data_IF_608592084043
#
_entry.id   IF_608592084043
#
_cell.length_a   1.000
_cell.length_b   1.000
_cell.length_c   1.000
_cell.angle_alpha   90.00
_cell.angle_beta   90.00
_cell.angle_gamma   90.00
#
_symmetry.space_group_name_H-M   'P 1'
#
loop_
_entity.id
_entity.type
_entity.pdbx_description
1 polymer ?
#
# COMPACT_ATOMS: atom_id res chain seq x y z
N UNK A 1 -3.97 -5.70 6.04
CA UNK A 1 -3.76 -5.75 5.22
C UNK A 1 -3.83 -8.11 5.21
N UNK A 2 -5.00 -7.91 4.20
CA UNK A 2 -5.69 -9.68 4.80
C UNK A 2 -4.65 -10.54 4.62
N UNK A 3 -4.43 -11.34 5.54
CA UNK A 3 -3.67 -12.81 5.37
C UNK A 3 -3.89 -13.44 4.45
N UNK A 4 -4.60 -13.59 3.47
CA UNK A 4 -4.69 -13.96 2.26
C UNK A 4 -4.24 -13.23 1.32
N UNK A 5 -3.37 -12.57 1.95
CA UNK A 5 -2.81 -11.29 0.50
C UNK A 5 -1.59 -10.83 0.81
N UNK A 6 -1.16 -11.72 1.64
CA UNK A 6 0.13 -11.60 2.05
C UNK A 6 1.37 -12.51 1.86
N UNK A 7 2.32 -12.59 0.80
CA UNK A 7 2.57 -13.39 0.36
C UNK A 7 3.99 -14.36 1.13
N UNK A 8 4.32 -14.00 2.45
CA UNK A 8 4.65 -14.73 3.15
C UNK A 8 4.55 -13.97 4.94
N UNK A 9 4.05 -15.01 5.95
CA UNK A 9 4.22 -14.54 7.49
C UNK A 9 6.05 -14.89 8.18
N UNK A 10 6.74 -14.63 7.16
CA UNK A 10 7.77 -15.32 7.98
C UNK A 10 8.96 -13.78 8.17
N UNK A 11 8.15 -12.51 7.57
CA UNK A 11 8.83 -11.27 8.35
C UNK A 11 8.71 -10.83 9.49
N UNK A 12 7.49 -11.56 10.39
CA UNK A 12 7.75 -11.90 11.82
C UNK A 12 8.79 -12.65 12.01
N UNK A 13 9.69 -12.48 13.86
CA UNK A 13 9.79 -13.21 14.42
C UNK A 13 8.88 -14.27 15.24
N UNK A 14 9.53 -15.14 15.95
CA UNK A 14 8.88 -16.04 16.16
C UNK A 14 7.94 -15.60 18.03
N UNK A 15 8.81 -14.49 18.37
CA UNK A 15 8.51 -13.67 19.69
C UNK A 15 7.06 -12.66 18.88
N UNK A 16 7.90 -11.95 18.16
CA UNK A 16 6.75 -10.97 17.38
C UNK A 16 5.13 -11.42 16.67
N UNK A 17 5.11 -12.95 16.09
CA UNK A 17 4.21 -14.57 16.34
C UNK A 17 3.37 -14.16 17.29
N UNK A 18 4.32 -14.29 18.57
CA UNK A 18 3.27 -14.66 19.81
C UNK A 18 2.42 -13.45 20.39
N UNK A 19 3.57 -12.29 20.21
CA UNK A 19 3.03 -10.89 21.00
C UNK A 19 2.03 -10.42 20.05
N UNK A 20 1.57 -10.73 18.67
CA UNK A 20 0.54 -10.34 18.07
C UNK A 20 -0.50 -11.47 18.02
N UNK A 21 -0.27 -12.61 18.17
CA UNK A 21 -1.12 -13.61 18.43
C UNK A 21 -2.07 -13.43 19.91
N UNK A 22 -1.52 -12.65 20.88
CA UNK A 22 -1.41 -12.54 22.25
C UNK A 22 -2.31 -11.60 22.57
N UNK A 23 -3.15 -11.07 20.75
CA UNK A 23 -3.49 -9.55 20.85
C UNK A 23 -2.72 -8.33 21.16
N UNK A 24 -2.03 -8.22 21.04
CA UNK A 24 -0.80 -7.37 21.87
C UNK A 24 -0.48 -6.47 20.54
N UNK A 25 0.44 -5.48 20.66
CA UNK A 25 0.71 -4.75 19.36
C UNK A 25 2.42 -4.69 19.27
N UNK A 26 3.06 -4.78 18.57
CA UNK A 26 3.97 -4.08 18.11
C UNK A 26 4.60 -2.75 17.22
N UNK A 27 5.61 -2.09 18.12
CA UNK A 27 6.09 -0.38 17.26
C UNK A 27 6.70 -1.03 16.30
N UNK A 28 6.23 -0.20 14.87
CA UNK A 28 7.01 -0.39 13.74
C UNK A 28 7.88 1.05 12.92
N UNK A 29 8.63 0.67 12.23
CA UNK A 29 9.16 2.09 11.31
C UNK A 29 8.53 1.74 10.31
N UNK A 30 7.80 3.06 9.42
CA UNK A 30 7.50 3.11 8.34
C UNK A 30 8.13 4.19 7.30
N UNK A 31 8.28 3.64 6.38
CA UNK A 31 8.93 4.84 5.22
C UNK A 31 7.57 5.11 4.25
N UNK A 32 7.56 6.05 3.45
CA UNK A 32 6.90 6.56 2.69
C UNK A 32 7.14 6.17 1.13
N UNK A 33 6.11 6.45 0.55
CA UNK A 33 5.80 6.71 -1.07
C UNK A 33 7.30 7.26 -1.63
N UNK A 34 7.36 8.27 -1.26
CA UNK A 34 8.69 9.13 -1.34
C UNK A 34 9.68 9.14 -0.69
N UNK A 35 9.74 7.94 -0.47
CA UNK A 35 11.50 7.22 0.42
C UNK A 35 11.78 8.32 1.73
N UNK A 36 11.07 8.30 1.84
CA UNK A 36 10.91 9.54 3.54
C UNK A 36 10.29 8.94 4.64
N UNK A 37 11.48 8.56 6.03
CA UNK A 37 11.07 8.25 6.96
C UNK A 37 9.92 9.00 7.74
N UNK A 38 8.97 8.32 8.11
CA UNK A 38 7.52 8.56 8.65
C UNK A 38 8.14 8.99 9.95
N UNK A 39 7.99 10.62 10.81
CA UNK A 39 8.36 10.31 12.44
C UNK A 39 7.39 10.21 13.34
N UNK A 40 6.27 9.79 13.12
CA UNK A 40 5.60 9.39 14.67
C UNK A 40 5.30 7.58 14.37
N UNK A 41 5.04 7.45 15.89
CA UNK A 41 4.96 6.33 15.73
C UNK A 41 3.78 5.63 15.02
N UNK A 42 4.28 4.09 14.29
CA UNK A 42 3.50 3.37 13.71
C UNK A 42 3.21 1.92 14.45
N UNK A 43 2.45 1.72 14.73
CA UNK A 43 1.96 0.18 15.32
C UNK A 43 0.94 -1.10 14.03
N UNK A 44 1.82 -2.29 14.16
CA UNK A 44 1.30 -3.18 13.89
C UNK A 44 0.46 -3.85 15.09
N UNK A 45 -0.65 -4.61 14.70
CA UNK A 45 -1.37 -5.42 15.49
C UNK A 45 -2.42 -6.74 14.21
N UNK A 46 -2.72 -7.74 14.73
CA UNK A 46 -3.69 -8.46 14.25
C UNK A 46 -5.15 -7.77 14.45
N UNK A 47 -5.61 -8.11 13.70
CA UNK A 47 -7.22 -7.76 14.18
C UNK A 47 -8.22 -8.36 13.00
N UNK A 48 -9.53 -8.35 13.48
CA UNK A 48 -10.57 -9.86 12.54
C UNK A 48 -11.19 -10.62 13.10
N UNK A 49 -12.05 -11.68 13.12
CA UNK A 49 -12.50 -12.65 13.88
C UNK A 49 -11.40 -14.19 12.78
N UNK A 50 -11.56 -15.15 13.15
CA UNK A 50 -10.69 -16.29 13.19
C UNK A 50 -10.42 -16.77 11.71
N UNK A 51 -11.69 -16.72 10.45
CA UNK A 51 -11.44 -17.09 9.50
C UNK A 51 -10.77 -15.63 8.43
N UNK A 52 -10.66 -14.52 9.19
CA UNK A 52 -11.15 -13.10 8.16
C UNK A 52 -9.80 -12.55 8.89
N UNK A 53 -8.37 -12.71 9.60
CA UNK A 53 -7.50 -11.97 9.94
C UNK A 53 -6.87 -10.59 9.45
N UNK A 54 -6.58 -9.96 9.43
CA UNK A 54 -5.90 -8.70 9.33
C UNK A 54 -4.25 -8.43 9.70
N UNK A 55 -3.42 -8.44 9.18
CA UNK A 55 -2.20 -6.76 9.84
C UNK A 55 -2.89 -5.40 9.60
N UNK A 56 -2.91 -5.10 10.92
CA UNK A 56 -3.46 -3.70 10.48
C UNK A 56 -2.70 -2.55 11.32
N UNK A 57 -2.20 -1.93 10.15
CA UNK A 57 -1.14 -0.77 10.63
C UNK A 57 -1.71 0.93 11.26
N UNK A 58 -1.80 1.06 12.68
CA UNK A 58 -2.54 2.08 13.34
C UNK A 58 -1.85 3.33 14.06
N UNK A 59 -2.66 3.74 14.93
CA UNK A 59 -3.02 5.18 15.31
C UNK A 59 -1.97 6.20 14.41
N UNK A 60 -1.70 6.18 13.79
CA UNK A 60 -1.00 7.13 12.60
C UNK A 60 -1.06 7.49 10.99
N UNK A 61 -1.82 6.11 10.62
CA UNK A 61 -2.10 6.09 9.18
C UNK A 61 -2.79 6.57 8.17
N UNK A 62 -3.49 7.35 9.29
CA UNK A 62 -4.73 8.59 8.78
C UNK A 62 -3.50 9.93 8.55
N UNK A 63 -2.64 10.45 9.54
CA UNK A 63 -1.71 11.20 9.33
C UNK A 63 -0.49 11.07 8.54
N UNK A 64 -0.47 9.49 8.37
CA UNK A 64 0.62 9.41 7.68
C UNK A 64 0.00 9.15 6.09
N UNK A 65 -1.17 9.41 5.62
CA UNK A 65 -1.96 9.52 4.32
C UNK A 65 -1.51 10.86 3.68
N UNK A 66 -2.40 11.52 5.01
CA UNK A 66 -2.41 13.03 4.76
C UNK A 66 -1.04 14.04 4.08
N UNK A 67 -0.30 13.19 5.36
CA UNK A 67 1.48 13.87 4.71
C UNK A 67 1.66 13.28 3.38
N UNK A 68 1.04 12.40 2.73
CA UNK A 68 1.57 11.66 1.64
C UNK A 68 0.31 11.87 0.74
N UNK A 69 -0.64 12.89 0.39
CA UNK A 69 -1.67 13.06 -0.21
C UNK A 69 -1.45 13.27 -1.99
N UNK A 70 -0.50 13.63 -2.09
CA UNK A 70 0.00 13.52 -2.98
C UNK A 70 0.04 12.75 -4.50
N UNK A 71 0.50 11.75 -3.04
CA UNK A 71 0.64 10.47 -4.06
C UNK A 71 -0.16 9.38 -3.40
N UNK A 72 -0.80 9.32 -2.14
CA UNK A 72 -1.77 8.18 -1.53
C UNK A 72 -3.02 9.41 -1.71
N UNK A 73 -3.98 8.69 -2.83
CA UNK A 73 -5.59 9.17 -2.69
C UNK A 73 -6.04 7.98 -2.61
N UNK A 74 -7.27 7.83 -2.66
CA UNK A 74 -8.49 7.25 -3.06
C UNK A 74 -8.56 5.95 -4.12
N UNK A 75 -8.68 5.12 -4.37
CA UNK A 75 -8.02 4.12 -5.37
C UNK A 75 -6.92 4.11 -5.99
N UNK A 76 -6.00 4.85 -5.00
CA UNK A 76 -4.73 4.44 -5.43
C UNK A 76 -3.84 2.99 -4.36
N UNK A 77 -3.27 2.12 -5.96
CA UNK A 77 -3.36 0.95 -5.28
C UNK A 77 -1.67 1.27 -4.96
N UNK A 78 -1.44 0.56 -3.95
CA UNK A 78 -0.04 0.22 -3.13
C UNK A 78 0.69 -0.97 -2.78
N UNK A 79 1.72 -1.07 -3.25
CA UNK A 79 2.62 -2.74 -1.91
C UNK A 79 2.76 -1.99 -1.05
N UNK A 80 2.73 -2.67 -0.15
CA UNK A 80 3.52 -2.88 1.46
C UNK A 80 4.41 -3.82 1.51
N UNK A 81 5.93 -3.14 1.65
CA UNK A 81 7.27 -4.27 2.43
C UNK A 81 7.24 -4.11 3.26
N UNK A 82 7.50 -5.19 3.74
CA UNK A 82 8.44 -5.35 5.19
C UNK A 82 9.54 -5.66 4.73
N UNK A 83 10.45 -4.90 5.79
CA UNK A 83 12.17 -5.52 5.83
C UNK A 83 12.23 -4.79 7.06
N UNK A 84 13.74 -5.43 7.26
CA UNK A 84 14.55 -5.44 8.84
C UNK A 84 15.47 -4.19 8.76
N UNK A 85 15.55 -3.20 9.53
CA UNK A 85 16.97 -2.68 9.80
C UNK A 85 17.61 -3.01 11.17
N UNK A 86 18.36 -4.00 11.29
CA UNK A 86 18.55 -4.38 12.48
C UNK A 86 17.59 -5.36 12.87
N UNK A 87 17.31 -5.18 14.27
CA UNK A 87 16.51 -6.25 14.53
C UNK A 87 15.01 -5.65 14.61
N UNK A 88 15.28 -4.51 14.44
CA UNK A 88 14.13 -3.81 13.87
C UNK A 88 13.41 -3.82 13.10
N UNK A 89 11.47 -4.38 12.40
CA UNK A 89 10.80 -4.39 12.26
C UNK A 89 10.32 -3.03 11.24
N UNK A 90 10.53 -2.96 10.26
CA UNK A 90 9.93 -1.48 9.36
C UNK A 90 9.32 -2.30 7.94
N UNK A 91 8.23 -0.95 7.76
CA UNK A 91 7.23 -1.11 6.33
C UNK A 91 7.98 -0.43 5.56
N UNK A 92 7.89 -0.73 4.29
CA UNK A 92 7.65 0.35 2.90
C UNK A 92 6.42 0.45 2.77
N UNK A 93 6.05 1.97 1.97
CA UNK A 93 4.30 2.14 1.53
C UNK A 93 5.38 2.28 -0.03
N UNK A 94 4.53 1.99 -0.82
CA UNK A 94 5.10 2.32 -2.29
C UNK A 94 3.72 2.16 -3.32
N UNK A 95 3.75 3.18 -3.87
CA UNK A 95 2.88 3.33 -5.37
C UNK A 95 2.67 2.58 -6.30
N UNK A 96 1.91 1.37 -6.78
CA UNK A 96 1.74 0.68 -7.62
C UNK A 96 1.15 1.47 -8.70
N UNK A 97 2.04 1.91 -9.69
CA UNK A 97 1.61 2.36 -11.39
C UNK A 97 0.52 2.11 -11.88
N UNK A 98 -0.79 2.48 -12.14
CA UNK A 98 -1.36 1.14 -13.05
C UNK A 98 -0.88 0.90 -14.19
N UNK A 99 -1.34 -0.08 -14.86
CA UNK A 99 -0.77 -0.24 -16.19
C UNK A 99 -1.79 1.03 -17.15
N UNK A 100 -1.38 2.02 -17.32
CA UNK A 100 -2.16 2.62 -18.56
C UNK A 100 -3.06 1.87 -19.32
N UNK A 101 -4.70 1.35 -19.30
CA UNK A 101 -5.14 1.43 -20.37
C UNK A 101 -5.55 2.24 -21.38
N UNK A 102 -4.48 2.03 -22.32
CA UNK A 102 -4.30 3.48 -23.64
C UNK A 102 -5.89 3.09 -24.41
N UNK A 103 -6.53 3.81 -23.70
CA UNK A 103 -7.94 3.66 -24.44
C UNK A 103 -7.94 4.64 -25.35
N UNK A 104 -7.42 4.38 -26.51
CA UNK A 104 -7.24 4.70 -27.84
C UNK A 104 -8.87 4.92 -28.29
N UNK A 105 -9.16 6.32 -28.09
CA UNK A 105 -10.01 7.08 -28.45
C UNK A 105 -10.25 6.85 -29.86
N UNK A 106 -11.34 5.98 -30.25
CA UNK A 106 -12.12 5.52 -31.41
C UNK A 106 -12.78 6.71 -32.30
N UNK A 107 -12.23 7.55 -32.24
CA UNK A 107 -12.76 8.96 -32.93
C UNK A 107 -12.37 9.96 -33.69
N UNK A 108 -11.21 9.37 -34.76
CA UNK A 108 -10.53 10.24 -35.56
C UNK A 108 -10.93 9.63 -36.59
N UNK A 109 -12.18 8.87 -37.07
CA UNK A 109 -12.94 7.90 -38.52
C UNK A 109 -13.85 8.64 -39.47
N UNK A 110 -14.13 9.59 -39.28
CA UNK A 110 -14.62 10.66 -40.03
C UNK A 110 -15.13 12.39 -40.45
N UNK A 111 -13.67 12.45 -41.42
CA UNK A 111 -13.78 13.37 -42.24
C UNK A 111 -12.90 13.56 -43.45
N UNK A 112 -12.87 12.46 -44.30
CA UNK A 112 -12.05 12.80 -45.60
C UNK A 112 -13.01 12.18 -46.98
N UNK A 113 -13.96 13.38 -47.47
CA UNK A 113 -14.28 13.82 -48.52
C UNK A 113 -15.64 14.86 -48.35
N UNK A 114 -15.03 16.22 -49.50
CA UNK A 114 -14.96 15.44 -51.01
C UNK A 114 -14.51 16.89 -51.22
N UNK A 115 -13.89 17.30 -52.01
CA UNK A 115 -13.16 18.26 -52.64
C UNK A 115 -12.81 18.08 -54.22
N UNK A 116 -14.07 17.97 -55.03
CA UNK A 116 -13.53 18.07 -56.25
C UNK A 116 -14.51 18.57 -57.11
N UNK A 117 -14.15 20.25 -57.68
CA UNK A 117 -14.47 20.40 -58.81
C UNK A 117 -14.26 21.70 -59.18
N UNK A 118 -13.52 21.58 -60.69
CA UNK A 118 -12.55 23.12 -61.49
C UNK A 118 -14.16 23.74 -61.72
#
# INVERSE_FOLDING_TARGET
>A
MPFKKVETHDFLTPEEKQVLGDGSEIEVALVGPELQMYKKPMWLKIGGMSNNMNYVLKNNWSDFVEANKNVLKEGTAIQVWSFRKGEQLCFAVVCVDKPMVNTTSLEDASSAGSSLIS
#
